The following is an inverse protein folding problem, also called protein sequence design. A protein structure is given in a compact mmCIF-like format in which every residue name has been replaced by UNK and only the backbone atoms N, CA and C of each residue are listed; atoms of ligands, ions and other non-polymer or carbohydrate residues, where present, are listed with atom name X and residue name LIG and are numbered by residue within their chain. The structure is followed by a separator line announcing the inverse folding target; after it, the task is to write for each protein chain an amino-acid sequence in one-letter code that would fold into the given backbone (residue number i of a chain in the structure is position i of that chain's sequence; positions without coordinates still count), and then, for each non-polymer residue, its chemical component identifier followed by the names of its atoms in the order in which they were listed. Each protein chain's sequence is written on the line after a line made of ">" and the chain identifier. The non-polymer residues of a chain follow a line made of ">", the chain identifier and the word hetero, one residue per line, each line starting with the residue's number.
data_IF_875637808254
#
_entry.id   IF_875637808254
#
_cell.length_a   1.000
_cell.length_b   1.000
_cell.length_c   1.000
_cell.angle_alpha   90.00
_cell.angle_beta   90.00
_cell.angle_gamma   90.00
#
_symmetry.space_group_name_H-M   'P 1'
#
loop_
_entity.id
_entity.type
_entity.pdbx_description
1 polymer ?
#
# COMPACT_ATOMS: atom_id res chain seq x y z
N UNK A 1 3.02 -7.28 -12.46
CA UNK A 1 2.15 -8.59 -12.46
C UNK A 1 1.92 -9.19 -14.45
N UNK A 2 2.04 -9.70 -14.92
CA UNK A 2 1.44 -10.12 -15.92
C UNK A 2 1.71 -12.09 -15.97
N UNK A 3 0.36 -12.20 -16.18
CA UNK A 3 0.10 -13.63 -16.64
C UNK A 3 0.59 -14.10 -17.08
N UNK A 4 1.31 -13.61 -18.45
CA UNK A 4 1.66 -14.41 -19.15
C UNK A 4 3.38 -14.76 -19.01
N UNK A 5 3.96 -14.69 -18.08
CA UNK A 5 4.96 -15.49 -17.53
C UNK A 5 5.64 -15.29 -16.40
N UNK A 6 4.17 -15.28 -15.13
CA UNK A 6 4.44 -15.62 -13.97
C UNK A 6 3.21 -16.43 -13.45
N UNK A 7 3.56 -16.98 -12.35
CA UNK A 7 2.22 -17.99 -11.77
C UNK A 7 1.77 -17.24 -10.74
N UNK A 8 1.93 -16.30 -10.03
CA UNK A 8 1.86 -15.64 -8.67
C UNK A 8 0.58 -14.86 -8.88
N UNK A 9 -0.08 -15.72 -7.51
CA UNK A 9 -1.45 -14.58 -7.10
C UNK A 9 -1.46 -13.94 -6.13
N UNK A 10 -2.21 -12.91 -6.19
CA UNK A 10 -2.23 -12.07 -4.94
C UNK A 10 -3.50 -11.79 -4.77
N UNK A 11 -3.97 -12.02 -3.39
CA UNK A 11 -5.15 -11.37 -2.59
C UNK A 11 -4.93 -10.06 -2.18
N UNK A 12 -5.88 -9.59 -2.23
CA UNK A 12 -6.17 -8.04 -2.05
C UNK A 12 -7.24 -7.60 -0.86
N UNK A 13 -6.06 -7.35 -0.19
CA UNK A 13 -7.07 -6.54 1.44
C UNK A 13 -7.38 -5.04 1.94
N UNK A 14 -8.08 -4.35 2.64
CA UNK A 14 -8.05 -3.35 3.09
C UNK A 14 -8.41 -3.03 4.91
N UNK A 15 -7.58 -2.67 5.48
CA UNK A 15 -8.15 -2.69 6.64
C UNK A 15 -7.98 -0.95 7.21
N UNK A 16 -8.88 -0.51 8.48
CA UNK A 16 -8.85 0.19 8.82
C UNK A 16 -7.55 0.24 10.40
N UNK A 17 -6.98 0.85 10.44
CA UNK A 17 -5.89 1.09 11.87
C UNK A 17 -6.28 2.55 12.89
N UNK A 18 -5.34 2.17 13.57
CA UNK A 18 -5.28 3.23 14.75
C UNK A 18 -4.28 3.15 15.80
N UNK A 19 -3.53 3.94 16.25
CA UNK A 19 -2.17 4.69 16.84
C UNK A 19 -2.37 3.47 18.54
N UNK A 20 -3.25 3.12 18.58
CA UNK A 20 -3.42 2.25 19.95
C UNK A 20 -3.21 0.60 19.69
N UNK A 21 -3.52 0.36 18.25
CA UNK A 21 -3.12 -1.19 17.77
C UNK A 21 -1.52 -1.17 17.51
N UNK A 22 -0.52 0.11 17.58
CA UNK A 22 0.74 -0.18 16.94
C UNK A 22 1.51 -0.48 18.31
N UNK A 23 1.77 -2.25 18.08
CA UNK A 23 3.10 -2.83 18.40
C UNK A 23 4.07 -2.31 19.05
N UNK A 24 4.56 -1.54 17.45
CA UNK A 24 6.48 -1.66 17.33
C UNK A 24 6.23 -0.64 16.45
N UNK A 25 7.75 -0.38 15.53
CA UNK A 25 7.53 0.29 14.62
C UNK A 25 7.68 0.00 13.40
N UNK A 26 7.70 -1.45 13.84
CA UNK A 26 8.08 -2.25 12.12
C UNK A 26 9.33 -2.71 12.08
N UNK A 27 9.90 -2.41 11.02
CA UNK A 27 11.53 -2.70 9.76
C UNK A 27 11.71 -3.56 9.05
N UNK A 28 10.41 -5.34 9.57
CA UNK A 28 10.93 -6.25 8.74
C UNK A 28 11.06 -7.29 9.80
N UNK A 29 11.57 -8.56 9.43
CA UNK A 29 12.56 -9.58 10.22
C UNK A 29 13.83 -10.08 9.10
N UNK A 30 14.56 -10.61 10.56
CA UNK A 30 15.68 -11.48 9.06
C UNK A 30 16.93 -10.18 8.87
N UNK A 31 16.68 -10.55 7.23
CA UNK A 31 17.78 -9.53 6.40
C UNK A 31 17.15 -8.20 5.67
N UNK A 32 15.62 -7.91 6.09
CA UNK A 32 14.92 -7.02 5.68
C UNK A 32 15.48 -5.66 6.69
N UNK A 33 15.20 -4.85 5.17
CA UNK A 33 15.26 -3.31 5.97
C UNK A 33 14.44 -2.63 4.98
N UNK A 34 12.97 -2.41 6.38
CA UNK A 34 11.76 -1.43 5.50
C UNK A 34 11.80 -0.42 6.36
N UNK A 35 11.60 0.25 5.83
CA UNK A 35 10.94 1.40 6.25
C UNK A 35 9.63 1.69 5.76
N UNK A 36 8.94 2.56 6.95
CA UNK A 36 7.04 2.44 7.43
C UNK A 36 7.24 3.70 6.80
N UNK A 37 6.44 3.99 6.05
CA UNK A 37 5.62 5.70 5.71
C UNK A 37 4.20 5.44 6.12
N UNK A 38 3.96 6.34 6.69
CA UNK A 38 2.68 6.98 7.14
C UNK A 38 2.52 8.59 6.77
N UNK A 39 1.53 8.28 5.43
CA UNK A 39 1.24 9.58 4.76
C UNK A 39 -0.30 9.99 4.69
N UNK A 40 -0.57 11.40 4.01
CA UNK A 40 -1.53 11.51 3.60
C UNK A 40 -2.12 10.55 2.65
N UNK A 41 -3.26 10.18 2.99
CA UNK A 41 -4.22 9.35 1.15
C UNK A 41 -3.97 10.74 0.17
N UNK A 42 -4.18 11.80 0.55
CA UNK A 42 -4.43 12.69 -0.61
C UNK A 42 -2.57 12.28 -1.05
N UNK A 43 -1.88 12.79 -0.33
CA UNK A 43 -0.26 12.89 -1.39
C UNK A 43 -0.04 11.05 -1.21
N UNK A 44 -0.40 10.10 -1.13
CA UNK A 44 -0.20 9.08 -1.86
C UNK A 44 -1.08 9.14 -3.25
N UNK A 45 -1.96 9.58 -3.21
CA UNK A 45 -2.73 9.44 -4.46
C UNK A 45 -1.80 10.70 -5.40
N UNK A 46 -1.40 11.85 -4.88
CA UNK A 46 -0.62 12.19 -5.67
C UNK A 46 0.74 12.02 -6.56
N UNK A 47 1.38 10.94 -5.74
CA UNK A 47 2.75 10.06 -6.00
C UNK A 47 2.18 8.59 -7.17
N UNK A 48 0.95 8.50 -7.20
CA UNK A 48 0.69 7.69 -7.89
C UNK A 48 0.84 8.31 -9.21
N UNK A 49 0.51 10.10 -9.19
CA UNK A 49 -0.09 10.28 -10.52
C UNK A 49 0.92 10.66 -11.26
N UNK A 50 2.43 11.29 -10.11
CA UNK A 50 3.63 11.97 -10.81
C UNK A 50 4.42 10.55 -10.61
N UNK A 51 4.06 8.91 -10.58
CA UNK A 51 5.15 8.11 -10.59
C UNK A 51 5.85 7.88 -9.67
N UNK A 52 5.91 8.72 -8.48
CA UNK A 52 6.39 8.16 -7.05
C UNK A 52 5.95 7.15 -6.94
N UNK A 53 4.94 7.01 -6.77
CA UNK A 53 4.30 5.29 -6.66
C UNK A 53 3.81 4.34 -7.66
N UNK A 54 4.94 3.56 -7.85
CA UNK A 54 5.01 2.85 -9.36
C UNK A 54 4.33 1.36 -9.10
N UNK A 55 4.32 1.19 -8.19
CA UNK A 55 3.74 -0.58 -8.09
C UNK A 55 3.05 -0.96 -8.04
N UNK A 56 2.12 -1.97 -8.96
CA UNK A 56 1.22 -2.44 -9.34
C UNK A 56 -0.14 -2.89 -8.31
N UNK A 57 0.84 -3.49 -6.97
CA UNK A 57 -0.66 -3.61 -6.00
C UNK A 57 -0.72 -3.01 -5.07
N UNK A 58 -0.07 -1.84 -5.61
CA UNK A 58 0.04 -0.58 -4.32
C UNK A 58 -1.33 -0.01 -4.95
N UNK A 59 -0.92 0.76 -6.38
CA UNK A 59 -1.65 1.37 -7.42
C UNK A 59 -2.78 1.09 -7.18
N UNK A 60 -3.60 -0.30 -7.42
CA UNK A 60 -4.69 -1.02 -7.49
C UNK A 60 -5.51 -0.65 -5.84
N UNK A 61 -4.71 -0.70 -4.63
CA UNK A 61 -4.53 -0.56 -3.45
C UNK A 61 -5.55 0.57 -3.27
N UNK A 62 -4.19 1.49 -3.63
CA UNK A 62 -4.87 2.84 -3.39
C UNK A 62 -6.24 3.39 -4.29
N UNK A 63 -5.94 2.91 -5.78
CA UNK A 63 -7.36 3.20 -5.86
C UNK A 63 -8.71 2.81 -6.01
N UNK A 64 -8.69 1.47 -5.28
CA UNK A 64 -9.68 0.94 -4.74
C UNK A 64 -9.99 1.87 -3.48
N UNK A 65 -9.80 2.43 -2.42
CA UNK A 65 -9.58 3.32 -1.66
C UNK A 65 -10.15 4.71 -1.96
N UNK A 66 -9.80 5.10 -3.24
CA UNK A 66 -10.32 5.90 -3.81
C UNK A 66 -11.76 5.91 -3.95
N UNK A 67 -12.02 4.78 -5.13
CA UNK A 67 -13.17 4.36 -5.78
C UNK A 67 -14.32 3.86 -4.64
N UNK A 68 -13.97 3.76 -3.07
CA UNK A 68 -15.08 3.27 -2.22
C UNK A 68 -15.30 4.47 -1.36
N UNK A 69 -15.03 5.84 -1.65
CA UNK A 69 -15.05 7.14 -0.73
C UNK A 69 -15.09 6.92 0.84
N UNK A 70 -14.16 5.75 0.94
CA UNK A 70 -14.14 6.19 2.87
C UNK A 70 -13.06 6.91 3.43
N UNK A 71 -12.29 6.97 2.48
CA UNK A 71 -11.47 8.24 2.69
C UNK A 71 -11.73 9.50 2.53
N UNK A 72 -12.45 9.88 3.68
CA UNK A 72 -13.07 11.78 3.41
C UNK A 72 -12.59 12.45 3.22
#
# INVERSE_FOLDING_TARGET
>A
MSPGGVTEIVYFYLAEYSDAQREGAGGGVEDEDIDVLEIPFSQAMAMVKNGEIRDGKTVILLQQLQLRNIMG
#
